data_IF_657453796128
#
_entry.id   IF_657453796128
#
_cell.length_a   1.000
_cell.length_b   1.000
_cell.length_c   1.000
_cell.angle_alpha   90.00
_cell.angle_beta   90.00
_cell.angle_gamma   90.00
#
_symmetry.space_group_name_H-M   'P 1'
#
loop_
_entity.id
_entity.type
_entity.pdbx_description
1 polymer ?
#
# COMPACT_ATOMS: atom_id res chain seq x y z
N UNK A 1 -5.20 52.35 30.53
CA UNK A 1 -4.66 51.90 29.22
C UNK A 1 -4.42 50.07 29.39
N UNK A 2 -5.33 48.56 28.88
CA UNK A 2 -4.32 47.93 29.06
C UNK A 2 -4.42 47.61 27.88
N UNK A 3 -3.03 47.32 27.21
CA UNK A 3 -3.14 46.44 25.69
C UNK A 3 -3.99 44.95 25.45
N UNK A 4 -4.61 45.08 24.71
CA UNK A 4 -4.91 43.77 24.11
C UNK A 4 -4.00 42.89 23.23
N UNK A 5 -3.35 41.99 23.84
CA UNK A 5 -2.86 40.54 23.10
C UNK A 5 -3.52 39.78 22.09
N UNK A 6 -3.67 40.57 21.44
CA UNK A 6 -4.23 39.26 19.74
C UNK A 6 -3.67 37.99 19.98
N UNK A 7 -4.16 36.73 20.54
CA UNK A 7 -3.90 35.73 19.98
C UNK A 7 -4.25 34.92 19.08
N UNK A 8 -3.13 34.48 18.26
CA UNK A 8 -3.04 34.43 17.24
C UNK A 8 -3.55 32.20 17.36
N UNK A 9 -4.68 32.02 16.82
CA UNK A 9 -5.24 30.77 16.70
C UNK A 9 -4.88 30.35 15.43
N UNK A 10 -3.11 29.75 15.53
CA UNK A 10 -3.02 28.35 14.47
C UNK A 10 -4.30 27.31 14.51
N UNK A 11 -4.75 27.19 13.54
CA UNK A 11 -5.63 26.25 13.39
C UNK A 11 -4.78 24.88 12.74
N UNK A 12 -4.63 23.27 13.06
CA UNK A 12 -4.17 22.77 13.44
C UNK A 12 -4.31 21.92 11.74
N UNK A 13 -4.02 22.37 10.51
CA UNK A 13 -4.04 21.81 9.68
C UNK A 13 -3.22 22.29 8.30
N UNK A 14 -1.92 23.07 8.63
CA UNK A 14 -1.06 23.32 8.02
C UNK A 14 0.51 22.45 7.99
N UNK A 15 0.50 21.34 8.62
CA UNK A 15 1.57 20.47 8.94
C UNK A 15 1.39 18.94 8.09
N UNK A 16 2.72 19.02 7.06
CA UNK A 16 2.79 18.23 6.37
C UNK A 16 2.28 18.24 4.88
N UNK A 17 2.56 18.90 4.09
CA UNK A 17 2.73 18.89 2.56
C UNK A 17 4.07 18.39 2.36
N UNK A 18 4.09 16.84 2.40
CA UNK A 18 5.65 16.52 2.16
C UNK A 18 6.41 16.69 0.78
N UNK A 19 7.19 17.28 0.73
CA UNK A 19 7.70 17.78 -0.74
C UNK A 19 7.50 16.73 -1.95
N UNK A 20 6.85 17.13 -3.14
CA UNK A 20 6.49 15.65 -3.89
C UNK A 20 7.65 15.15 -4.44
N UNK A 21 8.94 15.92 -4.72
CA UNK A 21 10.14 15.89 -5.08
C UNK A 21 11.26 14.64 -3.94
N UNK A 22 10.37 15.01 -2.81
CA UNK A 22 11.36 14.30 -2.32
C UNK A 22 11.24 12.42 -1.90
N UNK A 23 12.20 11.75 -1.81
CA UNK A 23 11.95 10.30 -1.64
C UNK A 23 11.68 9.90 -0.36
N UNK A 24 10.39 9.19 -0.89
CA UNK A 24 10.11 8.17 0.46
C UNK A 24 10.38 7.05 0.78
N UNK A 25 10.58 5.96 -0.33
CA UNK A 25 11.55 5.08 -0.43
C UNK A 25 12.54 4.96 -1.09
N UNK A 26 13.95 4.70 -0.93
CA UNK A 26 14.91 4.10 -1.54
C UNK A 26 15.52 2.89 -1.49
N UNK A 27 15.64 2.05 -2.38
CA UNK A 27 15.90 0.45 -2.59
C UNK A 27 17.17 0.81 -3.15
N UNK A 28 18.47 0.30 -2.82
CA UNK A 28 19.89 0.65 -3.22
C UNK A 28 20.77 -0.90 -3.07
N UNK A 29 20.97 -1.63 -4.19
CA UNK A 29 21.45 -2.78 -4.51
C UNK A 29 20.95 -4.12 -3.88
N UNK A 30 20.00 -3.95 -3.38
CA UNK A 30 19.09 -4.51 -2.69
C UNK A 30 18.66 -6.54 -2.92
N UNK A 31 19.56 -7.17 -2.13
CA UNK A 31 19.24 -8.74 -2.22
C UNK A 31 19.15 -9.34 -1.39
N UNK A 32 18.35 -10.46 -1.36
CA UNK A 32 17.56 -11.57 -0.52
C UNK A 32 17.44 -12.68 -1.03
N UNK A 33 18.28 -13.51 0.21
CA UNK A 33 18.57 -15.01 -0.32
C UNK A 33 17.68 -15.57 0.78
N UNK A 34 16.75 -16.63 1.13
CA UNK A 34 16.26 -17.43 1.77
C UNK A 34 18.09 -18.02 2.68
N UNK A 35 17.31 -18.50 3.81
CA UNK A 35 18.54 -19.36 4.83
C UNK A 35 18.88 -20.98 3.91
N UNK A 36 18.39 -21.34 2.77
CA UNK A 36 18.47 -22.70 2.21
C UNK A 36 19.58 -21.98 0.55
N UNK A 37 19.69 -21.07 0.69
CA UNK A 37 20.74 -20.62 -0.21
C UNK A 37 20.21 -19.97 -1.79
N UNK A 38 18.37 -20.17 -1.90
CA UNK A 38 17.71 -19.55 -2.65
C UNK A 38 17.69 -18.37 -2.74
N UNK A 39 17.95 -17.77 -3.67
CA UNK A 39 17.92 -15.85 -4.33
C UNK A 39 17.20 -15.53 -4.35
N UNK A 40 16.05 -14.83 -3.63
CA UNK A 40 14.81 -14.24 -4.27
C UNK A 40 15.13 -12.82 -5.26
N UNK A 41 15.71 -11.96 -4.72
CA UNK A 41 15.95 -10.83 -5.30
C UNK A 41 17.79 -10.60 -5.21
N UNK A 42 17.40 -10.04 -6.69
CA UNK A 42 18.84 -9.54 -6.87
C UNK A 42 19.29 -8.15 -7.70
N UNK A 43 20.18 -7.27 -6.64
CA UNK A 43 20.29 -5.84 -7.49
C UNK A 43 19.55 -4.98 -7.36
N UNK A 44 18.13 -5.09 -6.69
CA UNK A 44 17.01 -4.78 -6.87
C UNK A 44 17.48 -2.96 -6.71
N UNK A 45 17.38 -2.33 -7.35
CA UNK A 45 17.28 -0.64 -7.40
C UNK A 45 15.80 0.12 -7.26
N UNK A 46 15.32 0.69 -6.60
CA UNK A 46 13.97 1.19 -7.05
C UNK A 46 13.53 2.49 -5.96
N UNK A 47 13.55 3.89 -6.43
CA UNK A 47 13.06 4.80 -5.52
C UNK A 47 11.87 5.00 -5.55
N UNK A 48 10.97 5.40 -4.76
CA UNK A 48 9.57 5.78 -4.54
C UNK A 48 9.27 7.72 -4.27
N UNK A 49 8.72 8.12 -4.58
CA UNK A 49 8.62 9.66 -4.42
C UNK A 49 7.53 9.70 -3.46
N UNK A 50 7.47 10.72 -2.67
CA UNK A 50 6.32 11.27 -1.72
C UNK A 50 5.12 11.54 -2.56
N UNK A 51 3.90 10.82 -2.33
CA UNK A 51 2.75 10.86 -2.95
C UNK A 51 2.63 10.00 -3.96
N UNK A 52 3.19 9.13 -4.69
CA UNK A 52 3.56 8.87 -5.93
C UNK A 52 2.92 7.17 -5.11
N UNK A 53 1.66 6.70 -6.41
CA UNK A 53 1.53 5.37 -6.44
C UNK A 53 2.34 4.58 -7.63
N UNK A 54 3.13 3.56 -6.85
CA UNK A 54 4.09 2.85 -7.64
C UNK A 54 3.56 1.08 -7.18
N UNK A 55 3.33 0.40 -8.43
CA UNK A 55 2.62 -0.62 -8.52
C UNK A 55 3.80 -1.70 -8.97
N UNK A 56 4.38 -2.73 -8.25
CA UNK A 56 5.30 -3.59 -8.75
C UNK A 56 4.53 -4.84 -9.47
N UNK A 57 4.54 -5.11 -11.07
CA UNK A 57 3.90 -6.01 -11.26
C UNK A 57 4.97 -6.97 -11.74
N UNK A 58 4.48 -7.92 -12.01
CA UNK A 58 4.74 -9.32 -11.92
C UNK A 58 4.41 -10.77 -11.75
N UNK A 59 4.94 -11.82 -12.09
CA UNK A 59 4.54 -13.24 -12.18
C UNK A 59 4.49 -13.27 -10.50
N UNK A 60 3.91 -14.69 -9.58
CA UNK A 60 3.74 -15.14 -9.18
C UNK A 60 4.95 -15.63 -7.94
N UNK A 61 5.41 -15.54 -7.42
CA UNK A 61 6.99 -15.95 -7.18
C UNK A 61 8.15 -14.90 -7.42
N UNK A 62 7.81 -13.80 -8.47
CA UNK A 62 8.91 -12.86 -8.93
C UNK A 62 9.40 -12.43 -8.05
N UNK A 63 9.31 -12.34 -6.78
CA UNK A 63 10.11 -11.37 -5.19
C UNK A 63 9.31 -10.24 -5.01
N UNK A 64 8.42 -9.86 -5.04
CA UNK A 64 7.27 -8.61 -5.09
C UNK A 64 7.06 -8.42 -3.78
N UNK A 65 6.14 -9.61 -3.08
CA UNK A 65 5.75 -9.72 -1.59
C UNK A 65 7.05 -9.37 -0.51
N UNK A 66 8.12 -9.94 -1.59
CA UNK A 66 9.98 -10.15 -0.70
C UNK A 66 9.72 -8.58 -0.35
N UNK A 67 10.14 -8.00 -1.72
CA UNK A 67 10.36 -7.02 -1.60
C UNK A 67 9.82 -5.58 -0.22
N UNK A 68 8.15 -5.99 -0.57
CA UNK A 68 7.40 -4.87 0.62
C UNK A 68 7.67 -5.77 2.23
N UNK A 69 8.16 -6.88 2.22
CA UNK A 69 8.73 -7.38 3.59
C UNK A 69 10.07 -7.03 4.23
N UNK A 70 10.40 -6.46 3.29
CA UNK A 70 12.05 -5.71 3.50
C UNK A 70 11.57 -4.73 3.69
N UNK A 71 11.02 -3.72 2.77
CA UNK A 71 10.81 -2.13 3.14
C UNK A 71 10.28 -2.08 4.22
N UNK A 72 9.04 -2.79 4.63
CA UNK A 72 8.56 -2.85 6.51
C UNK A 72 9.61 -3.60 7.73
N UNK A 73 10.61 -3.99 7.23
CA UNK A 73 11.90 -5.26 7.78
C UNK A 73 11.21 -6.07 8.85
N UNK A 74 10.29 -6.80 7.81
CA UNK A 74 9.63 -7.98 8.31
C UNK A 74 10.44 -9.39 8.03
N UNK A 75 11.68 -8.64 7.13
CA UNK A 75 12.53 -9.89 6.66
C UNK A 75 13.79 -8.95 6.88
N UNK A 76 15.36 -9.60 6.85
CA UNK A 76 16.02 -8.70 7.22
C UNK A 76 17.29 -8.66 5.71
N UNK A 77 17.96 -7.49 5.07
CA UNK A 77 18.60 -7.92 3.66
C UNK A 77 19.92 -8.81 4.20
N UNK A 78 19.99 -9.72 2.69
CA UNK A 78 20.97 -10.42 2.33
C UNK A 78 22.54 -9.31 1.60
N UNK A 79 21.96 -8.16 1.25
CA UNK A 79 23.09 -7.32 0.83
C UNK A 79 22.14 -6.02 0.47
N UNK A 80 23.04 -4.78 0.20
CA UNK A 80 22.26 -3.53 -0.36
C UNK A 80 21.88 -2.64 1.09
N UNK A 81 21.18 -1.67 0.46
CA UNK A 81 20.49 -0.66 1.66
C UNK A 81 19.16 -0.48 1.18
N UNK A 82 17.97 -0.22 2.20
CA UNK A 82 17.00 0.44 2.25
C UNK A 82 16.76 1.68 2.86
N UNK A 83 16.15 2.30 2.59
CA UNK A 83 16.32 4.18 3.30
C UNK A 83 14.74 3.98 3.35
N UNK A 84 14.01 4.77 4.24
CA UNK A 84 12.67 5.23 4.42
C UNK A 84 12.60 6.79 5.12
N UNK A 85 12.16 7.51 4.13
CA UNK A 85 12.03 9.28 4.29
C UNK A 85 13.81 9.22 4.65
N UNK A 86 14.77 8.80 3.94
CA UNK A 86 15.78 8.85 3.90
C UNK A 86 16.87 8.90 4.90
N UNK A 87 15.99 7.73 6.09
CA UNK A 87 16.69 7.39 7.14
C UNK A 87 16.99 5.53 6.67
N UNK A 88 18.17 5.11 7.08
CA UNK A 88 17.92 3.81 7.00
C UNK A 88 17.25 2.71 7.75
N UNK A 89 16.43 1.69 7.36
CA UNK A 89 15.62 0.79 7.98
C UNK A 89 16.23 0.11 9.11
N UNK A 90 17.97 0.35 8.82
CA UNK A 90 18.52 -0.31 10.14
C UNK A 90 18.79 0.51 11.38
N UNK A 91 18.62 1.61 10.63
CA UNK A 91 18.44 2.64 11.88
C UNK A 91 17.30 2.60 12.84
N UNK A 92 15.76 2.12 12.35
CA UNK A 92 15.04 2.55 12.85
C UNK A 92 14.46 1.74 14.08
N UNK A 93 14.32 2.17 14.96
CA UNK A 93 13.72 0.81 15.86
C UNK A 93 12.48 -0.11 14.69
N UNK A 94 12.66 -1.49 15.01
CA UNK A 94 11.82 -2.50 13.86
C UNK A 94 10.10 -1.92 14.19
N UNK A 95 9.83 -1.57 15.40
CA UNK A 95 8.12 -1.71 16.01
C UNK A 95 8.21 0.15 15.35
N UNK A 96 8.80 0.97 15.49
CA UNK A 96 8.49 2.41 15.20
C UNK A 96 8.13 2.46 13.65
N UNK A 97 9.42 1.65 13.04
CA UNK A 97 8.86 1.56 11.25
C UNK A 97 7.77 0.82 10.64
N UNK A 98 7.24 -0.14 11.17
CA UNK A 98 6.41 -1.16 11.25
C UNK A 98 4.98 0.25 11.50
N UNK A 99 4.90 0.63 12.54
CA UNK A 99 3.84 1.74 13.23
C UNK A 99 3.85 2.69 11.78
N UNK A 100 4.99 3.21 10.99
CA UNK A 100 4.76 4.65 10.67
C UNK A 100 4.51 3.91 8.95
N UNK A 101 4.42 2.66 8.92
CA UNK A 101 4.14 2.27 7.27
C UNK A 101 2.55 1.05 7.73
N UNK A 102 1.59 1.42 6.81
CA UNK A 102 0.09 0.81 7.00
C UNK A 102 0.58 -0.20 5.98
N UNK A 103 0.20 -1.61 6.51
CA UNK A 103 0.68 -2.48 5.72
C UNK A 103 -0.66 -3.46 5.05
N UNK A 104 -1.32 -3.73 4.37
CA UNK A 104 -1.82 -4.42 3.87
C UNK A 104 -1.75 -5.96 3.06
N UNK A 105 -1.71 -7.12 4.18
CA UNK A 105 -1.31 -8.46 3.62
C UNK A 105 -1.92 -9.14 2.80
N UNK A 106 -1.59 -9.57 1.99
CA UNK A 106 -2.46 -10.64 1.12
C UNK A 106 -3.85 -11.26 1.37
N UNK A 107 -3.45 -12.20 2.93
CA UNK A 107 -4.26 -12.59 3.26
C UNK A 107 -5.82 -11.97 4.23
N UNK A 108 -5.33 -10.39 4.22
CA UNK A 108 -5.95 -9.37 4.82
C UNK A 108 -5.49 -9.02 6.69
N UNK A 109 -5.44 -11.02 7.22
CA UNK A 109 -4.90 -10.83 8.61
C UNK A 109 -5.49 -10.47 9.72
N UNK A 110 -6.64 -10.36 9.27
CA UNK A 110 -8.05 -10.00 10.12
C UNK A 110 -7.49 -10.82 11.57
N UNK A 111 -7.68 -10.38 12.91
CA UNK A 111 -7.87 -11.25 14.01
C UNK A 111 -9.68 -11.52 14.22
N UNK A 112 -9.66 -12.20 14.06
CA UNK A 112 -10.65 -13.58 14.31
C UNK A 112 -12.22 -12.79 14.93
N UNK A 113 -11.49 -12.99 16.03
CA UNK A 113 -11.51 -12.68 17.74
C UNK A 113 -12.02 -11.33 18.13
N UNK A 114 -11.49 -10.31 17.41
CA UNK A 114 -11.32 -8.32 17.30
C UNK A 114 -12.74 -8.60 16.81
N UNK A 115 -13.89 -7.69 17.06
CA UNK A 115 -14.31 -6.51 15.84
C UNK A 115 -13.96 -5.67 15.14
N UNK A 116 -14.45 -5.36 13.80
CA UNK A 116 -14.23 -4.41 13.09
C UNK A 116 -13.76 -3.03 13.88
N UNK A 117 -14.29 -2.42 14.58
CA UNK A 117 -13.62 -1.64 15.47
C UNK A 117 -12.22 -1.92 16.60
N UNK A 118 -12.18 -3.07 16.75
CA UNK A 118 -11.16 -3.32 17.55
C UNK A 118 -9.70 -3.96 16.33
N UNK A 119 -9.98 -4.27 15.31
CA UNK A 119 -9.42 -4.26 14.02
C UNK A 119 -8.70 -3.55 13.83
N UNK A 120 -9.34 -2.47 13.29
CA UNK A 120 -8.82 -1.36 12.98
C UNK A 120 -8.36 0.10 14.34
N UNK A 121 -8.65 0.07 15.09
CA UNK A 121 -8.15 0.82 16.36
C UNK A 121 -6.74 -0.01 16.63
N UNK A 122 -6.33 -1.33 16.75
CA UNK A 122 -5.34 -2.06 17.36
C UNK A 122 -4.20 -1.10 16.93
N UNK A 123 -3.45 -0.58 15.87
CA UNK A 123 -2.19 0.59 16.10
C UNK A 123 -2.16 1.61 16.83
N UNK A 124 -3.54 2.51 16.72
CA UNK A 124 -3.90 4.00 17.45
C UNK A 124 -4.16 3.38 19.10
N UNK A 125 -4.07 1.92 19.88
CA UNK A 125 -4.19 1.87 20.99
C UNK A 125 -2.57 1.45 21.34
N UNK A 126 -2.08 0.73 20.50
CA UNK A 126 -1.02 0.70 20.51
C UNK A 126 0.14 1.75 20.93
N UNK A 127 0.09 3.03 20.07
CA UNK A 127 0.60 4.25 20.50
C UNK A 127 -0.01 5.11 21.55
N UNK A 128 -1.49 4.75 22.03
CA UNK A 128 -1.73 4.90 23.15
C UNK A 128 -2.67 6.26 22.81
N UNK A 129 -3.48 6.59 21.89
CA UNK A 129 -4.25 7.35 21.29
C UNK A 129 -5.44 7.77 22.41
N UNK A 130 -5.95 8.73 22.68
CA UNK A 130 -6.85 8.87 23.27
C UNK A 130 -8.32 8.63 22.83
N UNK A 131 -9.39 7.57 23.80
CA UNK A 131 -10.36 6.59 23.31
C UNK A 131 -10.93 7.68 22.24
N UNK A 132 -11.69 8.87 22.80
CA UNK A 132 -12.19 9.53 21.81
C UNK A 132 -12.02 9.39 20.33
N UNK A 133 -10.31 10.14 20.44
CA UNK A 133 -9.57 10.36 19.15
C UNK A 133 -10.14 9.17 17.96
N UNK A 134 -9.88 7.94 18.79
CA UNK A 134 -9.94 6.35 18.30
C UNK A 134 -11.17 6.24 17.70
N UNK A 135 -11.95 6.61 18.42
CA UNK A 135 -13.46 6.49 18.02
C UNK A 135 -13.82 6.99 16.77
N UNK A 136 -13.58 8.31 17.02
CA UNK A 136 -13.58 9.57 15.74
C UNK A 136 -13.06 9.05 14.30
N UNK A 137 -11.91 8.12 14.99
CA UNK A 137 -10.95 7.56 13.57
C UNK A 137 -11.68 6.42 12.63
N UNK A 138 -11.91 5.82 13.53
CA UNK A 138 -12.64 4.37 13.38
C UNK A 138 -13.94 4.77 12.55
N UNK A 139 -14.39 5.20 12.65
CA UNK A 139 -15.87 6.04 12.38
C UNK A 139 -15.79 6.85 11.31
N UNK A 140 -14.52 7.69 11.15
CA UNK A 140 -13.92 8.44 9.36
C UNK A 140 -13.54 7.26 8.61
N UNK A 141 -12.58 6.17 9.11
CA UNK A 141 -12.71 5.46 7.98
C UNK A 141 -13.30 4.24 7.74
N UNK A 142 -14.12 4.18 8.13
CA UNK A 142 -15.23 3.05 7.86
C UNK A 142 -16.05 3.32 7.28
N UNK A 143 -16.38 4.93 7.23
CA UNK A 143 -17.23 5.35 6.30
C UNK A 143 -16.30 5.97 5.27
N UNK A 144 -15.34 6.08 5.30
CA UNK A 144 -14.24 6.72 3.96
C UNK A 144 -13.83 5.28 3.39
N UNK A 145 -14.18 3.97 4.00
CA UNK A 145 -13.84 2.73 2.88
C UNK A 145 -15.40 1.93 2.12
N UNK A 146 -16.33 3.10 2.57
CA UNK A 146 -17.80 2.49 2.12
C UNK A 146 -18.44 1.60 2.92
N UNK A 147 -18.14 1.19 4.67
CA UNK A 147 -18.86 0.70 5.30
C UNK A 147 -19.40 1.86 6.43
N UNK A 148 -20.96 0.90 6.50
CA UNK A 148 -21.59 1.59 7.50
C UNK A 148 -20.93 1.29 8.94
N UNK A 149 -20.76 2.62 10.10
CA UNK A 149 -20.31 1.91 11.18
C UNK A 149 -21.49 1.69 12.09
N UNK A 150 -23.18 1.89 12.17
CA UNK A 150 -24.26 1.49 12.71
C UNK A 150 -24.18 -0.20 12.49
N UNK A 151 -23.95 -0.22 11.33
CA UNK A 151 -23.77 -1.89 10.79
C UNK A 151 -22.76 -2.83 10.96
N UNK A 152 -21.54 -2.60 10.76
CA UNK A 152 -20.65 -3.15 10.76
C UNK A 152 -19.68 -3.10 11.99
N UNK A 153 -19.73 -1.76 12.66
CA UNK A 153 -18.60 -1.84 14.07
C UNK A 153 -18.45 -3.03 14.91
N UNK A 154 -19.58 -3.42 15.24
CA UNK A 154 -19.38 -4.73 16.13
C UNK A 154 -19.45 -5.77 15.88
N UNK A 155 -19.35 -6.10 14.21
CA UNK A 155 -19.28 -7.30 13.94
C UNK A 155 -18.07 -7.90 13.69
N UNK A 156 -17.84 -9.30 13.15
CA UNK A 156 -16.39 -10.08 13.54
C UNK A 156 -16.34 -10.38 12.22
N UNK A 157 -14.96 -10.47 11.95
CA UNK A 157 -14.44 -11.17 10.32
C UNK A 157 -15.06 -12.05 9.70
N UNK A 158 -15.54 -13.13 11.01
CA UNK A 158 -16.55 -14.26 9.27
C UNK A 158 -18.36 -13.49 9.19
N UNK A 159 -18.46 -12.94 9.96
CA UNK A 159 -20.03 -12.48 9.32
C UNK A 159 -19.52 -11.36 8.47
N UNK A 160 -18.52 -11.26 7.68
CA UNK A 160 -18.08 -10.14 6.81
C UNK A 160 -18.19 -10.88 5.28
N UNK A 161 -18.26 -10.23 4.25
CA UNK A 161 -18.40 -10.37 3.09
C UNK A 161 -16.54 -10.67 2.14
N UNK A 162 -15.81 -11.52 1.64
CA UNK A 162 -14.41 -11.11 1.33
C UNK A 162 -14.05 -9.49 1.00
N UNK A 163 -14.95 -8.58 -0.03
CA UNK A 163 -14.92 -7.70 -0.13
C UNK A 163 -15.31 -6.32 1.05
N UNK A 164 -16.32 -6.77 2.54
CA UNK A 164 -15.87 -6.02 3.41
C UNK A 164 -14.56 -6.10 4.49
N UNK A 165 -14.44 -7.69 4.15
CA UNK A 165 -13.16 -7.62 4.91
C UNK A 165 -11.77 -7.13 4.55
N UNK A 166 -11.80 -6.47 3.29
CA UNK A 166 -10.50 -6.30 2.54
C UNK A 166 -10.92 -4.59 2.78
N UNK A 167 -11.81 -4.11 2.94
CA UNK A 167 -11.95 -2.43 2.87
C UNK A 167 -11.60 -2.23 4.76
N UNK A 168 -11.75 -3.41 5.30
CA UNK A 168 -11.37 -3.39 7.02
C UNK A 168 -10.20 -3.17 7.27
N UNK A 169 -9.47 -4.25 6.35
CA UNK A 169 -7.92 -4.50 6.04
C UNK A 169 -6.96 -3.31 5.65
N UNK A 170 -7.98 -2.34 4.60
CA UNK A 170 -7.42 -0.76 3.82
C UNK A 170 -7.39 -0.19 5.12
N UNK A 171 -8.73 -0.05 5.83
CA UNK A 171 -9.12 1.23 6.64
C UNK A 171 -8.13 0.77 8.08
N UNK A 172 -7.68 -0.34 8.27
CA UNK A 172 -6.82 -0.83 9.15
C UNK A 172 -5.48 0.17 9.47
N UNK A 173 -5.25 0.01 8.28
CA UNK A 173 -3.53 0.10 7.24
C UNK A 173 -3.55 1.42 7.43
N UNK A 174 -4.67 2.60 7.54
CA UNK A 174 -4.46 3.76 7.52
C UNK A 174 -5.30 4.32 9.12
N UNK A 175 -5.30 3.35 9.79
CA UNK A 175 -5.75 3.91 10.96
C UNK A 175 -4.80 4.78 12.01
N UNK A 176 -3.70 4.59 12.17
CA UNK A 176 -2.24 5.47 12.61
C UNK A 176 -2.33 6.43 11.78
N UNK A 177 -2.75 6.97 10.71
CA UNK A 177 -2.70 7.93 10.15
C UNK A 177 -0.83 7.79 8.97
N UNK A 178 -0.73 6.42 8.42
CA UNK A 178 0.68 6.22 8.26
C UNK A 178 1.45 7.33 6.87
N UNK A 179 2.20 7.34 6.30
CA UNK A 179 2.77 8.48 5.43
C UNK A 179 2.36 7.29 4.13
N UNK A 180 3.30 6.22 4.55
CA UNK A 180 3.66 5.36 3.41
C UNK A 180 2.55 4.37 3.85
N UNK A 181 1.75 3.50 2.76
CA UNK A 181 0.94 2.06 2.51
C UNK A 181 1.99 1.19 1.65
N UNK A 182 2.10 -0.01 2.18
CA UNK A 182 2.24 -1.45 1.28
C UNK A 182 0.88 -1.83 1.47
N UNK A 183 0.53 -2.60 0.16
CA UNK A 183 -0.55 -3.04 -0.58
C UNK A 183 0.24 -4.48 -1.21
N UNK A 184 -0.04 -5.75 -0.43
CA UNK A 184 0.21 -6.77 -0.97
C UNK A 184 -0.41 -7.84 -1.57
N UNK A 185 -1.05 -7.85 -3.00
CA UNK A 185 -2.29 -8.24 -3.75
C UNK A 185 -3.45 -8.00 -3.49
N UNK A 186 -3.52 -6.79 -2.63
CA UNK A 186 -4.90 -6.40 -1.76
C UNK A 186 -6.67 -6.64 -2.65
N UNK A 187 -6.61 -7.32 -4.01
CA UNK A 187 -7.71 -7.42 -4.74
C UNK A 187 -7.67 -9.15 -4.88
N UNK A 188 -6.69 -9.85 -4.71
CA UNK A 188 -6.23 -11.16 -5.35
C UNK A 188 -7.27 -11.98 -4.72
N UNK A 189 -7.89 -11.51 -3.99
CA UNK A 189 -8.84 -13.04 -3.35
C UNK A 189 -10.54 -12.67 -3.71
N UNK A 190 -10.83 -11.75 -4.29
CA UNK A 190 -12.50 -11.26 -4.90
C UNK A 190 -12.53 -11.55 -6.23
N UNK A 191 -13.91 -11.74 -6.22
CA UNK A 191 -14.12 -12.53 -7.77
C UNK A 191 -14.36 -11.01 -8.70
N UNK A 192 -13.96 -11.56 -9.63
CA UNK A 192 -14.16 -10.26 -10.54
C UNK A 192 -14.84 -8.84 -10.59
N UNK A 193 -16.31 -8.87 -10.23
CA UNK A 193 -17.21 -7.98 -10.43
C UNK A 193 -16.94 -7.29 -9.03
N UNK A 194 -16.78 -7.59 -7.98
CA UNK A 194 -16.24 -7.16 -6.51
C UNK A 194 -14.94 -6.23 -6.34
N UNK A 195 -13.98 -7.16 -7.18
CA UNK A 195 -12.58 -6.34 -7.53
C UNK A 195 -12.95 -5.36 -8.15
N UNK A 196 -13.66 -5.66 -9.16
CA UNK A 196 -13.07 -3.59 -10.15
C UNK A 196 -14.25 -2.96 -9.65
N UNK A 197 -14.97 -2.93 -8.68
CA UNK A 197 -16.22 -1.80 -7.83
C UNK A 197 -14.90 -1.48 -6.78
N UNK A 198 -14.15 -2.11 -5.87
CA UNK A 198 -12.99 -1.82 -4.94
C UNK A 198 -12.17 -1.56 -5.53
N UNK A 199 -11.51 -1.98 -6.26
CA UNK A 199 -10.66 -0.84 -7.27
C UNK A 199 -10.84 0.73 -7.49
N UNK A 200 -12.14 0.68 -8.20
CA UNK A 200 -12.62 2.12 -8.60
C UNK A 200 -13.00 2.57 -7.23
N UNK A 201 -13.07 2.51 -6.38
CA UNK A 201 -13.62 2.88 -5.05
C UNK A 201 -12.33 3.16 -4.28
N UNK A 202 -11.10 2.60 -4.43
CA UNK A 202 -9.74 2.67 -3.99
C UNK A 202 -9.47 3.55 -4.98
N UNK A 203 -9.31 4.29 -6.00
CA UNK A 203 -8.96 4.65 -6.98
C UNK A 203 -8.97 6.04 -6.50
N UNK A 204 -10.38 6.37 -5.65
CA UNK A 204 -10.80 7.67 -5.62
C UNK A 204 -10.14 7.66 -4.08
N UNK A 205 -10.16 7.04 -3.38
CA UNK A 205 -9.64 6.81 -1.92
C UNK A 205 -8.24 7.48 -2.22
N UNK A 206 -7.33 7.05 -2.96
CA UNK A 206 -5.96 7.68 -2.99
C UNK A 206 -5.90 8.59 -3.34
N UNK A 207 -6.67 9.43 -3.90
CA UNK A 207 -6.57 10.76 -4.58
C UNK A 207 -7.00 11.60 -3.19
N UNK A 208 -7.76 11.44 -2.26
CA UNK A 208 -8.08 11.92 -0.93
C UNK A 208 -7.10 11.79 -0.19
N UNK A 209 -6.49 10.38 0.34
CA UNK A 209 -5.36 10.20 1.21
C UNK A 209 -4.42 10.54 0.94
N UNK A 210 -3.75 11.05 0.11
CA UNK A 210 -2.23 11.56 -0.84
C UNK A 210 -1.31 10.79 -0.13
N UNK A 211 -1.96 9.75 0.11
CA UNK A 211 0.02 9.23 0.60
C UNK A 211 0.72 8.27 -0.47
N UNK A 212 2.13 7.95 0.20
CA UNK A 212 2.63 6.81 -1.10
C UNK A 212 2.52 5.74 -0.61
N UNK A 213 2.16 5.59 -1.59
CA UNK A 213 1.69 3.91 -2.06
C UNK A 213 2.70 2.60 -3.22
N UNK A 214 2.92 1.60 -1.95
CA UNK A 214 3.52 0.53 -2.97
C UNK A 214 2.54 -0.77 -2.58
N UNK A 215 2.21 -0.97 -4.43
CA UNK A 215 1.47 -1.78 -4.59
C UNK A 215 2.00 -3.03 -4.86
N UNK A 216 1.36 -4.39 -4.93
CA UNK A 216 2.00 -5.56 -5.44
C UNK A 216 0.68 -6.25 -6.27
N UNK A 217 0.78 -6.53 -7.56
CA UNK A 217 -0.03 -7.29 -8.21
C UNK A 217 0.37 -8.32 -9.22
N UNK A 218 -0.21 -9.39 -9.95
CA UNK A 218 -0.07 -9.63 -10.50
C UNK A 218 -0.82 -9.19 -11.79
N UNK A 219 -1.83 -8.42 -11.32
CA UNK A 219 -3.11 -8.20 -12.64
C UNK A 219 -2.23 -6.45 -13.25
N UNK A 220 -2.51 -6.63 -14.96
CA UNK A 220 -1.83 -5.58 -15.58
C UNK A 220 -3.13 -4.48 -15.79
N UNK A 221 -4.47 -4.95 -15.52
CA UNK A 221 -5.12 -3.93 -15.12
C UNK A 221 -5.14 -2.92 -13.99
N UNK A 222 -4.94 -3.66 -12.67
CA UNK A 222 -4.79 -2.93 -11.60
C UNK A 222 -3.42 -1.78 -11.65
N UNK A 223 -2.27 -2.27 -12.21
CA UNK A 223 -1.29 -1.39 -12.49
C UNK A 223 -1.57 -0.28 -13.33
N UNK A 224 -2.29 -0.33 -14.40
CA UNK A 224 -3.00 0.51 -15.37
C UNK A 224 -3.84 1.59 -14.55
N UNK A 225 -4.52 0.96 -13.99
CA UNK A 225 -5.55 1.76 -13.06
C UNK A 225 -5.04 3.01 -11.74
N UNK A 226 -4.03 2.58 -11.20
CA UNK A 226 -4.03 2.63 -10.00
C UNK A 226 -2.31 3.13 -10.18
N UNK A 227 -1.69 2.80 -10.87
CA UNK A 227 -0.36 3.52 -11.00
C UNK A 227 0.00 4.51 -11.51
N UNK A 228 0.63 5.58 -10.37
CA UNK A 228 1.37 6.49 -11.53
C UNK A 228 2.68 5.77 -11.69
N UNK A 229 3.20 4.98 -11.59
CA UNK A 229 4.53 4.39 -11.94
C UNK A 229 4.54 3.05 -11.88
N UNK A 230 4.98 2.33 -12.86
CA UNK A 230 4.56 0.87 -12.73
C UNK A 230 5.39 -0.27 -13.18
N UNK A 231 6.41 -0.95 -11.96
CA UNK A 231 7.97 -1.43 -11.99
C UNK A 231 7.76 -3.13 -12.25
N UNK A 232 8.15 -3.31 -13.15
CA UNK A 232 7.68 -4.72 -13.87
C UNK A 232 8.94 -5.49 -13.20
N UNK A 233 8.98 -6.73 -12.43
CA UNK A 233 9.47 -7.70 -11.81
C UNK A 233 9.62 -8.75 -11.77
N UNK A 234 10.73 -9.68 -12.63
CA UNK A 234 10.78 -10.84 -12.95
C UNK A 234 12.25 -11.36 -12.33
N UNK A 235 12.20 -12.52 -12.19
CA UNK A 235 12.94 -13.37 -11.32
C UNK A 235 13.92 -12.33 -10.31
N UNK A 236 13.52 -12.09 -9.75
CA UNK A 236 13.73 -10.90 -8.23
C UNK A 236 14.42 -9.56 -9.05
N UNK A 237 14.48 -9.34 -10.17
CA UNK A 237 15.05 -8.34 -10.63
C UNK A 237 13.98 -7.31 -11.71
N UNK A 238 14.46 -6.24 -10.98
CA UNK A 238 13.64 -4.80 -11.59
C UNK A 238 14.15 -4.81 -13.06
N UNK A 239 13.16 -4.92 -14.15
CA UNK A 239 13.24 -5.32 -15.81
C UNK A 239 13.23 -4.28 -16.51
N UNK A 240 12.17 -3.15 -15.77
CA UNK A 240 11.65 -1.75 -15.66
C UNK A 240 11.18 -1.00 -15.62
N UNK A 241 10.82 0.27 -15.27
CA UNK A 241 10.04 0.96 -14.70
C UNK A 241 9.76 2.46 -15.26
N UNK A 242 8.12 2.19 -15.65
CA UNK A 242 7.37 3.03 -16.15
C UNK A 242 5.92 3.95 -15.80
N UNK A 243 5.67 4.88 -16.14
CA UNK A 243 4.52 5.58 -16.19
C UNK A 243 3.23 4.60 -17.16
N UNK A 244 2.04 4.43 -16.57
CA UNK A 244 1.13 3.94 -17.63
C UNK A 244 1.37 4.22 -19.24
N UNK A 245 1.46 4.88 -19.44
CA UNK A 245 1.62 5.37 -21.23
C UNK A 245 2.96 4.83 -21.61
N UNK A 246 4.06 5.07 -20.97
CA UNK A 246 5.18 3.82 -21.69
C UNK A 246 5.13 2.62 -21.41
N UNK A 247 4.38 2.27 -20.12
CA UNK A 247 4.22 0.64 -19.80
C UNK A 247 3.34 0.19 -21.20
N UNK A 248 2.51 0.99 -21.69
CA UNK A 248 1.63 0.43 -23.13
C UNK A 248 2.38 0.54 -24.31
N UNK A 249 3.54 1.44 -24.40
CA UNK A 249 4.29 0.84 -25.40
C UNK A 249 6.03 0.05 -24.94
N UNK A 250 5.88 -0.09 -24.46
CA UNK A 250 7.23 -0.90 -23.40
C UNK A 250 7.41 -1.86 -24.95
N UNK A 251 8.88 -1.93 -25.42
CA UNK A 251 9.54 -2.70 -25.97
C UNK A 251 9.88 -3.75 -25.32
N UNK A 252 10.59 -3.90 -24.07
CA UNK A 252 11.23 -4.54 -23.18
C UNK A 252 10.23 -5.97 -23.25
N UNK A 253 10.79 -7.24 -23.52
CA UNK A 253 10.06 -8.34 -23.66
C UNK A 253 9.02 -8.57 -22.59
N UNK A 254 9.03 -8.81 -21.08
CA UNK A 254 8.73 -9.13 -20.02
C UNK A 254 7.44 -8.01 -20.10
N UNK A 255 7.44 -6.72 -20.56
CA UNK A 255 6.65 -5.48 -20.22
C UNK A 255 5.72 -5.70 -21.32
N UNK A 256 6.42 -5.61 -23.24
CA UNK A 256 5.76 -6.68 -23.58
C UNK A 256 4.89 -7.19 -24.21
N UNK A 257 5.05 -8.37 -23.05
CA UNK A 257 4.81 -9.40 -22.68
C UNK A 257 2.85 -9.76 -22.45
N UNK A 258 3.37 -8.54 -21.46
CA UNK A 258 1.76 -8.13 -20.59
C UNK A 258 1.08 -7.43 -21.38
N UNK A 259 2.11 -6.27 -22.14
CA UNK A 259 0.78 -5.72 -22.78
C UNK A 259 0.15 -6.44 -23.94
N UNK A 260 0.98 -7.53 -24.56
CA UNK A 260 0.29 -8.30 -25.58
C UNK A 260 -1.19 -9.19 -25.18
N UNK A 261 -0.76 -9.45 -24.24
CA UNK A 261 -1.86 -10.50 -23.24
C UNK A 261 -3.13 -9.33 -22.90
N UNK A 262 -2.55 -8.36 -22.46
CA UNK A 262 -4.08 -7.36 -22.12
C UNK A 262 -4.83 -7.03 -23.22
N UNK A 263 -4.10 -6.98 -24.85
CA UNK A 263 -4.59 -6.62 -25.74
C UNK A 263 -5.54 -7.62 -26.34
N UNK A 264 -4.79 -9.02 -26.32
CA UNK A 264 -5.52 -10.15 -26.50
C UNK A 264 -7.13 -10.40 -26.21
N UNK A 265 -7.20 -10.10 -24.81
CA UNK A 265 -8.31 -10.17 -23.79
C UNK A 265 -9.53 -9.18 -24.25
N UNK A 266 -9.17 -7.84 -24.62
CA UNK A 266 -9.92 -6.39 -24.80
C UNK A 266 -10.36 -6.81 -26.49
N UNK A 267 -9.16 -7.64 -27.39
CA UNK A 267 -9.97 -7.63 -28.72
C UNK A 267 -11.42 -9.45 -28.16
N UNK A 268 -10.75 -9.92 -27.54
CA UNK A 268 -11.76 -11.14 -27.20
C UNK A 268 -13.13 -10.28 -26.99
N UNK A 269 -13.51 -9.58 -26.01
CA UNK A 269 -14.39 -8.91 -25.63
C UNK A 269 -15.25 -7.82 -26.42
N UNK A 270 -14.89 -7.67 -27.54
CA UNK A 270 -14.69 -6.59 -28.70
C UNK A 270 -15.46 -7.17 -29.57
N UNK A 271 -16.01 -8.93 -29.33
CA UNK A 271 -16.20 -9.70 -30.71
C UNK A 271 -17.45 -9.98 -30.72
N UNK A 272 -18.08 -9.54 -29.08
CA UNK A 272 -19.01 -10.29 -28.77
C UNK A 272 -20.80 -9.17 -28.63
#
# INVERSE_FOLDING_TARGET
MPNHSSGNSSTPSDVFAADPSATAIELSHVSFSLPNGRSLLHDLNLTVKNGETLVLLGRSGAGKSTALKLINRMLELSGGEIRVEGKSTIDWDPIALRRHIGYVIQEIGMFPHYTVEQNISLVPRLEKWPEDRIRARVTELMKLVGLDPAKFLHRHPHELSGGQRQRVGIARALAADPPILLLDEPFGALDPLTRGELQREFQGLEQLIRKTIVLVTHHVGEALLLGTRIGVIEAGTLVGLYTPKEFLAATEPVAAGYVANLRMYQNAEGDL
#
